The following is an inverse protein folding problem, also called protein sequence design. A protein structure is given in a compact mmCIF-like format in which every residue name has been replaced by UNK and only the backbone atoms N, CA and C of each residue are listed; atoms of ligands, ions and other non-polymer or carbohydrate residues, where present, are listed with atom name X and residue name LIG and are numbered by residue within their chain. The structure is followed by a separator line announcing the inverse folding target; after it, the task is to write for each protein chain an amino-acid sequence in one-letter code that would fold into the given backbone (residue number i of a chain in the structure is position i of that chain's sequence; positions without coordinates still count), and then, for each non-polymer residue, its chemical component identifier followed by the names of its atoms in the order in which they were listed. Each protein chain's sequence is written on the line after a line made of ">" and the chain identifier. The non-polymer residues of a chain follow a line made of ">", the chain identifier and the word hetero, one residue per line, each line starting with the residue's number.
data_IF_232027117613
#
_entry.id   IF_232027117613
#
_cell.length_a   1.000
_cell.length_b   1.000
_cell.length_c   1.000
_cell.angle_alpha   90.00
_cell.angle_beta   90.00
_cell.angle_gamma   90.00
#
_symmetry.space_group_name_H-M   'P 1'
#
loop_
_entity.id
_entity.type
_entity.pdbx_description
1 polymer ?
#
# COMPACT_ATOMS: atom_id res chain seq x y z
N UNK A 1 -12.52 3.06 -14.68
CA UNK A 1 -11.20 2.89 -15.34
C UNK A 1 -10.52 2.54 -14.09
N UNK A 2 -10.35 1.10 -14.11
CA UNK A 2 -9.40 0.17 -13.25
C UNK A 2 -7.99 1.13 -12.74
N UNK A 3 -7.77 1.64 -11.88
CA UNK A 3 -6.08 1.96 -11.50
C UNK A 3 -5.48 0.66 -11.58
N UNK A 4 -4.26 1.40 -11.82
CA UNK A 4 -2.99 0.08 -12.05
C UNK A 4 -2.53 -1.05 -10.59
N UNK A 5 -2.98 -0.21 -9.86
CA UNK A 5 -3.12 -1.19 -8.67
C UNK A 5 -4.27 -2.81 -8.60
N UNK A 6 -5.71 -1.69 -9.14
CA UNK A 6 -6.69 -2.81 -9.11
C UNK A 6 -6.01 -3.78 -10.63
N UNK A 7 -5.36 -3.50 -11.51
CA UNK A 7 -5.19 -4.12 -12.60
C UNK A 7 -4.24 -5.03 -12.19
N UNK A 8 -3.02 -4.82 -11.22
CA UNK A 8 -2.25 -5.79 -10.76
C UNK A 8 -2.92 -6.99 -10.01
N UNK A 9 -3.79 -6.58 -9.51
CA UNK A 9 -4.28 -7.53 -8.45
C UNK A 9 -5.08 -8.74 -9.46
N UNK A 10 -5.71 -7.84 -10.07
CA UNK A 10 -6.41 -8.89 -10.67
C UNK A 10 -5.31 -9.92 -11.94
N UNK A 11 -4.63 -9.45 -12.54
CA UNK A 11 -3.43 -10.14 -13.28
C UNK A 11 -2.87 -10.63 -12.70
N UNK A 12 -2.56 -10.93 -11.39
CA UNK A 12 -1.99 -11.86 -10.59
C UNK A 12 -2.97 -12.63 -9.53
N UNK A 13 -4.21 -12.56 -9.72
CA UNK A 13 -5.28 -13.44 -8.56
C UNK A 13 -4.96 -13.37 -7.14
N UNK A 14 -4.76 -12.00 -7.15
CA UNK A 14 -4.37 -11.33 -5.75
C UNK A 14 -5.82 -10.48 -5.02
N UNK A 15 -5.67 -10.71 -4.11
CA UNK A 15 -6.96 -9.71 -3.34
C UNK A 15 -6.19 -8.55 -2.80
N UNK A 16 -7.10 -7.79 -1.84
CA UNK A 16 -6.45 -6.89 -1.34
C UNK A 16 -5.91 -7.30 0.08
N UNK A 17 -6.35 -8.71 0.41
CA UNK A 17 -6.38 -9.32 1.84
C UNK A 17 -5.33 -10.05 1.64
N UNK A 18 -4.76 -10.40 0.57
CA UNK A 18 -3.79 -10.87 0.30
C UNK A 18 -2.45 -10.01 0.70
N UNK A 19 -2.35 -8.34 -0.09
CA UNK A 19 -1.35 -8.18 -0.32
C UNK A 19 -1.14 -7.47 1.54
N UNK A 20 -2.41 -7.53 2.47
CA UNK A 20 -2.48 -6.95 3.37
C UNK A 20 -1.70 -7.90 4.82
N UNK A 21 -2.07 -9.27 3.76
CA UNK A 21 -1.39 -10.30 4.87
C UNK A 21 0.28 -10.64 4.63
N UNK A 22 0.79 -9.95 3.22
CA UNK A 22 2.02 -9.90 3.03
C UNK A 22 2.44 -8.99 3.74
N UNK A 23 2.17 -7.52 3.95
CA UNK A 23 2.62 -6.55 4.92
C UNK A 23 2.41 -7.08 5.84
N UNK A 24 1.84 -7.69 6.88
CA UNK A 24 1.40 -7.49 8.47
C UNK A 24 2.75 -8.65 8.38
N UNK A 25 2.74 -9.54 7.67
CA UNK A 25 4.14 -10.79 7.78
C UNK A 25 5.16 -10.22 7.68
N UNK A 26 5.82 -9.25 6.51
CA UNK A 26 6.72 -8.95 6.36
C UNK A 26 7.21 -8.62 7.59
N UNK A 27 9.00 -8.69 7.43
CA UNK A 27 9.93 -8.60 8.29
C UNK A 27 10.09 -6.82 8.38
N UNK A 28 10.00 -5.97 7.74
CA UNK A 28 9.53 -4.75 7.86
C UNK A 28 8.92 -4.53 8.74
N UNK A 29 7.50 -4.60 8.77
CA UNK A 29 6.46 -4.85 9.85
C UNK A 29 6.49 -5.36 11.37
N UNK A 30 7.06 -6.85 11.35
CA UNK A 30 7.41 -7.51 12.56
C UNK A 30 8.11 -6.49 13.39
N UNK A 31 9.81 -6.13 12.67
CA UNK A 31 10.39 -5.33 13.30
C UNK A 31 10.45 -4.20 13.70
N UNK A 32 9.26 -3.32 13.29
CA UNK A 32 8.36 -2.29 13.78
C UNK A 32 8.33 -1.97 15.43
N UNK A 33 8.48 -0.82 15.85
CA UNK A 33 8.41 -0.37 17.21
C UNK A 33 6.82 -0.73 17.34
N UNK A 34 6.03 -0.68 16.51
CA UNK A 34 4.65 -0.69 16.40
C UNK A 34 3.76 -1.35 15.18
N UNK A 35 3.96 -3.11 14.93
CA UNK A 35 3.56 -3.89 14.02
C UNK A 35 2.01 -3.44 13.59
N UNK A 36 1.90 -3.27 12.52
CA UNK A 36 0.13 -3.09 12.25
C UNK A 36 -0.33 -4.41 12.13
N UNK A 37 -1.76 -4.69 12.57
CA UNK A 37 -2.09 -5.64 11.92
C UNK A 37 -3.11 -6.12 10.91
N UNK A 38 -3.36 -6.82 9.83
CA UNK A 38 -3.89 -7.25 9.02
C UNK A 38 -4.91 -6.25 8.72
N UNK A 39 -5.96 -6.11 9.33
CA UNK A 39 -7.42 -5.19 9.63
C UNK A 39 -6.46 -3.82 9.13
N UNK A 40 -5.50 -2.97 9.97
CA UNK A 40 -4.57 -1.96 9.52
C UNK A 40 -4.24 -2.17 8.23
N UNK A 41 -3.80 -3.43 7.47
CA UNK A 41 -3.40 -2.34 5.93
C UNK A 41 -4.69 -3.31 5.45
N UNK A 42 -5.46 -3.71 5.54
CA UNK A 42 -6.87 -3.88 4.70
C UNK A 42 -7.51 -2.17 4.97
N UNK A 43 -7.41 -1.50 5.74
CA UNK A 43 -8.03 0.15 5.45
C UNK A 43 -7.41 0.82 5.00
N UNK A 44 -5.82 0.55 4.89
CA UNK A 44 -5.04 1.60 4.56
C UNK A 44 -5.10 1.28 2.86
N UNK A 45 -5.45 0.18 2.21
CA UNK A 45 -5.27 -0.79 1.05
C UNK A 45 -6.84 0.16 0.28
N UNK A 46 -7.60 -0.21 1.66
CA UNK A 46 -9.19 -0.70 0.52
C UNK A 46 -9.66 0.04 -0.47
N UNK A 47 -9.33 1.40 0.12
CA UNK A 47 -9.42 2.77 -1.34
C UNK A 47 -8.50 2.59 -2.89
N UNK A 48 -7.26 1.84 -2.84
CA UNK A 48 -6.38 2.36 -3.68
C UNK A 48 -6.98 1.73 -4.97
N UNK A 49 -7.54 0.75 -4.78
CA UNK A 49 -7.93 -0.24 -6.29
C UNK A 49 -8.83 0.52 -6.95
N UNK A 50 -10.07 1.59 -6.00
CA UNK A 50 -10.66 2.64 -7.04
C UNK A 50 -10.31 3.73 -7.68
N UNK A 51 -9.29 4.43 -6.10
CA UNK A 51 -9.04 5.95 -5.96
C UNK A 51 -7.46 6.04 -6.59
N UNK A 52 -7.03 5.10 -6.84
CA UNK A 52 -5.07 4.93 -7.06
C UNK A 52 -4.46 5.27 -5.66
N UNK A 53 -3.18 5.59 -6.09
CA UNK A 53 -2.24 6.47 -5.16
C UNK A 53 -2.31 7.79 -4.38
N UNK A 54 -2.51 8.02 -3.35
CA UNK A 54 -2.48 9.62 -3.57
C UNK A 54 -1.37 10.28 -3.11
N UNK A 55 -1.47 11.88 -2.91
CA UNK A 55 -0.07 12.13 -2.67
C UNK A 55 0.00 12.85 -1.08
N UNK A 56 0.78 12.76 -0.33
CA UNK A 56 0.86 13.12 1.03
C UNK A 56 1.28 14.46 0.95
N UNK A 57 1.20 15.15 1.88
CA UNK A 57 1.90 16.72 1.73
C UNK A 57 2.62 16.44 3.09
N UNK A 58 3.92 16.43 3.33
CA UNK A 58 4.56 16.79 4.10
C UNK A 58 4.92 17.86 4.74
N UNK A 59 5.62 18.02 5.62
CA UNK A 59 6.15 19.64 6.79
C UNK A 59 7.02 20.34 5.81
N UNK A 60 6.73 21.32 5.59
CA UNK A 60 7.27 22.28 4.79
C UNK A 60 7.42 22.10 2.86
N UNK A 61 6.21 22.27 2.67
CA UNK A 61 5.64 21.80 1.69
C UNK A 61 6.04 20.49 0.32
N UNK A 62 7.16 19.46 1.03
CA UNK A 62 7.30 18.65 0.47
C UNK A 62 6.24 17.64 -0.03
N UNK A 63 5.95 17.07 -1.47
CA UNK A 63 5.07 16.21 -1.88
C UNK A 63 5.99 14.74 -2.23
N UNK A 64 5.00 14.01 -1.52
CA UNK A 64 4.88 12.32 -1.48
C UNK A 64 4.54 11.91 -2.72
N UNK A 65 3.91 11.76 -4.00
CA UNK A 65 3.50 10.69 -4.69
C UNK A 65 3.69 9.21 -3.90
N UNK A 66 2.35 8.62 -4.72
CA UNK A 66 2.27 6.79 -4.33
C UNK A 66 2.41 6.75 -2.82
N UNK A 67 1.73 7.67 -2.04
CA UNK A 67 1.39 7.42 -0.26
C UNK A 67 -0.29 7.11 -0.51
N UNK A 68 -0.68 6.30 0.79
CA UNK A 68 -1.91 7.09 1.33
C UNK A 68 -1.69 7.22 2.98
N UNK A 69 -2.43 7.81 3.43
CA UNK A 69 -2.74 8.14 5.14
C UNK A 69 -3.73 8.06 5.67
N UNK A 70 -4.12 7.12 6.44
CA UNK A 70 -5.56 7.18 7.31
C UNK A 70 -5.00 7.01 8.63
N UNK A 71 -6.00 7.06 9.49
CA UNK A 71 -6.22 6.57 10.91
C UNK A 71 -4.94 5.79 11.34
N UNK A 72 -4.70 4.53 10.41
CA UNK A 72 -3.82 3.69 10.52
C UNK A 72 -2.42 4.22 10.29
N UNK A 73 -2.04 5.54 9.66
CA UNK A 73 -1.07 5.88 9.68
C UNK A 73 -0.25 5.98 8.02
N UNK A 74 0.47 6.01 7.48
CA UNK A 74 0.42 6.63 5.81
C UNK A 74 1.66 4.56 5.78
N UNK A 75 0.94 4.18 4.55
CA UNK A 75 1.74 3.37 3.37
C UNK A 75 1.95 3.90 2.04
N UNK A 76 3.47 3.51 1.57
CA UNK A 76 3.47 4.03 0.22
C UNK A 76 3.33 2.79 -0.84
N UNK A 77 3.33 3.11 -2.20
CA UNK A 77 2.62 2.29 -3.82
C UNK A 77 4.83 1.60 -3.10
N UNK A 78 5.75 2.33 -2.88
CA UNK A 78 7.30 1.95 -3.14
C UNK A 78 7.10 0.64 -2.05
N UNK A 79 6.61 0.97 -0.66
CA UNK A 79 6.53 0.02 0.28
C UNK A 79 5.62 -1.45 -0.20
N UNK A 80 4.54 -1.57 -0.82
CA UNK A 80 4.00 -2.55 -1.15
C UNK A 80 4.36 -3.00 -2.06
N UNK A 81 4.89 -2.38 -3.37
CA UNK A 81 5.67 -3.25 -4.54
C UNK A 81 6.63 -3.81 -4.26
N UNK A 82 7.76 -3.21 -3.06
CA UNK A 82 9.06 -4.00 -2.44
C UNK A 82 8.59 -5.36 -1.74
N UNK A 83 7.48 -5.52 -1.30
CA UNK A 83 6.62 -7.01 -0.21
C UNK A 83 6.27 -7.48 -1.06
N UNK A 84 5.71 -7.22 -1.92
CA UNK A 84 4.82 -7.82 -3.04
C UNK A 84 5.67 -8.22 -3.88
N UNK A 85 6.83 -8.01 -4.01
CA UNK A 85 7.93 -8.40 -5.31
C UNK A 85 7.61 -7.66 -7.01
N UNK A 86 6.98 -6.62 -7.00
CA UNK A 86 6.89 -5.76 -8.44
C UNK A 86 7.31 -4.45 -8.20
N UNK A 87 7.37 -3.72 -9.36
CA UNK A 87 8.08 -2.66 -9.75
C UNK A 87 6.74 -1.47 -9.41
N UNK A 88 7.40 -0.28 -9.05
CA UNK A 88 6.10 0.63 -8.43
C UNK A 88 5.68 0.68 -9.50
N UNK A 89 5.84 1.21 -11.04
CA UNK A 89 5.37 1.61 -11.90
C UNK A 89 4.21 0.62 -12.66
N UNK A 90 4.21 -0.62 -11.94
CA UNK A 90 3.24 -1.36 -11.95
C UNK A 90 2.06 -1.80 -11.29
N UNK A 91 2.11 -0.83 -10.06
CA UNK A 91 0.83 -0.22 -9.19
C UNK A 91 0.20 1.14 -9.49
N UNK A 92 1.40 2.11 -9.57
CA UNK A 92 1.22 3.11 -9.56
C UNK A 92 0.26 4.04 -10.93
#
# INVERSE_FOLDING_TARGET
>A
MKTNFAKYLDDNNLEIFDVAKMLRDSNWNQNAKHPKTREAFVRLLAIVPSCGWGTLKGKGGKRFPGVYDLYDGAISAWRVAQIIGCKVGDIT
#
